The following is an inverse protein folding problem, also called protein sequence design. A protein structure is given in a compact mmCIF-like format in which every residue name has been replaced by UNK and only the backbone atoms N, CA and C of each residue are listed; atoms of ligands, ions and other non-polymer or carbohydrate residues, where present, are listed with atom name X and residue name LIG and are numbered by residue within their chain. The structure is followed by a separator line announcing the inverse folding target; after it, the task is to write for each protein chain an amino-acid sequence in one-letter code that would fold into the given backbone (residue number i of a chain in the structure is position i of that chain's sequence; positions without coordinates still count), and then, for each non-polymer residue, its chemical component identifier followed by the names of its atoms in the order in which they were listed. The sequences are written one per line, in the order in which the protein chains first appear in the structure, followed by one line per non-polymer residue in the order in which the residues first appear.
data_IF_924888303311
#
_entry.id   IF_924888303311
#
_cell.length_a   1.000
_cell.length_b   1.000
_cell.length_c   1.000
_cell.angle_alpha   90.00
_cell.angle_beta   90.00
_cell.angle_gamma   90.00
#
_symmetry.space_group_name_H-M   'P 1'
#
loop_
_entity.id
_entity.type
_entity.pdbx_description
1 polymer ?
#
# COMPACT_ATOMS: atom_id res chain seq x y z
N UNK A 1 -13.58 -11.05 1.51
CA UNK A 1 -12.25 -9.78 0.80
C UNK A 1 -11.61 -8.92 1.96
N UNK A 2 -12.33 -8.15 2.86
CA UNK A 2 -12.08 -7.39 4.15
C UNK A 2 -11.61 -8.58 5.34
N UNK A 3 -12.35 -9.71 5.40
CA UNK A 3 -12.22 -10.72 6.17
C UNK A 3 -10.63 -11.63 5.84
N UNK A 4 -10.44 -11.89 4.64
CA UNK A 4 -9.47 -12.49 4.06
C UNK A 4 -8.15 -11.35 4.30
N UNK A 5 -8.50 -10.21 3.96
CA UNK A 5 -7.05 -9.46 4.49
C UNK A 5 -6.68 -9.31 5.71
N UNK A 6 -7.40 -9.00 6.46
CA UNK A 6 -7.58 -9.01 8.00
C UNK A 6 -6.66 -10.49 8.46
N UNK A 7 -7.09 -11.67 7.83
CA UNK A 7 -6.81 -12.93 7.96
C UNK A 7 -5.27 -13.01 7.65
N UNK A 8 -4.94 -12.81 6.44
CA UNK A 8 -3.53 -12.37 5.54
C UNK A 8 -2.85 -11.90 6.64
N UNK A 9 -2.98 -10.42 7.03
CA UNK A 9 -2.73 -9.72 7.82
C UNK A 9 -1.78 -10.36 9.02
N UNK A 10 -3.01 -11.05 10.14
CA UNK A 10 -2.71 -11.60 11.16
C UNK A 10 -1.68 -12.99 10.86
N UNK A 11 -1.75 -13.69 9.66
CA UNK A 11 -0.45 -14.75 9.22
C UNK A 11 0.88 -14.22 9.07
N UNK A 12 0.82 -12.67 8.74
CA UNK A 12 2.05 -12.30 7.98
C UNK A 12 2.64 -11.60 9.83
N UNK A 13 2.06 -10.92 10.36
CA UNK A 13 2.82 -10.70 11.56
C UNK A 13 3.25 -11.86 12.32
N UNK A 14 2.38 -13.17 12.24
CA UNK A 14 2.11 -14.21 13.06
C UNK A 14 1.62 -13.62 14.71
N UNK A 15 0.85 -14.87 15.48
CA UNK A 15 0.54 -14.58 16.43
C UNK A 15 -0.93 -15.86 16.61
N UNK A 16 -0.12 -16.85 17.45
CA UNK A 16 -0.34 -18.27 17.57
C UNK A 16 -1.92 -18.26 18.46
N UNK A 17 -1.79 -16.98 19.37
CA UNK A 17 -2.91 -16.82 20.20
C UNK A 17 -4.14 -16.24 19.48
N UNK A 18 -4.31 -16.25 18.22
CA UNK A 18 -5.52 -15.96 17.45
C UNK A 18 -5.87 -16.87 16.21
N UNK A 19 -4.72 -18.09 16.68
CA UNK A 19 -5.71 -18.88 15.68
C UNK A 19 -7.20 -20.06 16.04
N UNK A 20 -7.52 -19.79 17.54
CA UNK A 20 -8.87 -20.17 17.93
C UNK A 20 -9.87 -19.32 17.38
N UNK A 21 -9.59 -17.63 16.76
CA UNK A 21 -10.44 -16.86 16.24
C UNK A 21 -10.66 -17.49 14.96
N UNK A 22 -9.50 -17.48 14.05
CA UNK A 22 -9.23 -17.70 12.68
C UNK A 22 -10.14 -19.12 12.22
N UNK A 23 -9.67 -19.97 13.63
CA UNK A 23 -10.55 -21.49 13.18
C UNK A 23 -11.99 -21.06 12.68
N UNK A 24 -12.61 -20.20 13.81
CA UNK A 24 -14.12 -19.48 14.11
C UNK A 24 -14.58 -19.28 13.11
N UNK A 25 -13.82 -18.50 12.86
CA UNK A 25 -14.06 -17.49 11.15
C UNK A 25 -13.86 -18.35 9.84
N UNK A 26 -12.86 -19.66 9.74
CA UNK A 26 -12.99 -20.76 8.86
C UNK A 26 -14.27 -21.61 9.03
N UNK A 27 -14.02 -21.71 10.03
CA UNK A 27 -15.73 -23.24 10.54
C UNK A 27 -16.40 -22.18 9.60
N UNK A 28 -17.15 -20.91 10.10
CA UNK A 28 -17.79 -20.32 9.73
C UNK A 28 -18.25 -19.86 8.51
N UNK A 29 -17.36 -20.37 7.38
CA UNK A 29 -16.96 -19.98 5.70
C UNK A 29 -16.89 -18.62 5.78
N UNK A 30 -15.93 -17.67 6.75
CA UNK A 30 -16.28 -16.75 6.35
C UNK A 30 -14.61 -16.55 5.80
N UNK A 31 -13.66 -17.44 5.41
CA UNK A 31 -12.81 -17.17 4.93
C UNK A 31 -12.83 -18.00 3.65
N UNK A 32 -12.22 -17.28 2.46
CA UNK A 32 -12.31 -18.15 1.18
C UNK A 32 -11.22 -19.26 0.89
N UNK A 33 -11.50 -20.65 0.77
CA UNK A 33 -10.34 -21.67 0.55
C UNK A 33 -10.13 -21.46 -0.65
N UNK A 34 -10.23 -20.54 -1.13
CA UNK A 34 -8.81 -20.26 -2.73
C UNK A 34 -8.40 -19.76 -1.97
N UNK A 35 -8.45 -18.80 -1.70
CA UNK A 35 -7.35 -17.84 -0.95
C UNK A 35 -6.34 -18.32 -0.40
N UNK A 36 -6.86 -19.16 1.06
CA UNK A 36 -5.37 -20.14 1.61
C UNK A 36 -6.06 -21.26 2.14
N UNK A 37 -5.82 -22.09 2.19
CA UNK A 37 -6.32 -23.56 3.10
C UNK A 37 -6.09 -23.29 4.79
N UNK A 38 -6.90 -24.10 5.54
CA UNK A 38 -6.06 -24.05 7.09
C UNK A 38 -4.72 -24.68 7.29
N UNK A 39 -4.22 -25.53 6.42
CA UNK A 39 -2.85 -25.77 6.33
C UNK A 39 -1.71 -24.62 6.68
N UNK A 40 -2.09 -24.10 5.39
CA UNK A 40 -1.57 -22.59 4.97
C UNK A 40 -1.68 -21.66 6.94
N UNK A 41 -3.10 -21.11 6.63
CA UNK A 41 -3.09 -20.26 7.94
C UNK A 41 -2.54 -21.11 9.11
N UNK A 42 -2.42 -21.93 9.80
CA UNK A 42 -1.65 -22.84 10.78
C UNK A 42 -0.18 -22.79 10.82
N UNK A 43 0.37 -22.97 9.10
CA UNK A 43 1.86 -23.03 9.52
C UNK A 43 2.26 -21.50 9.18
N UNK A 44 1.66 -20.71 8.73
CA UNK A 44 2.03 -19.09 8.72
C UNK A 44 1.78 -18.43 9.80
N UNK A 45 0.89 -18.65 10.87
CA UNK A 45 0.66 -17.97 12.77
C UNK A 45 1.77 -18.86 13.07
N UNK A 46 2.19 -19.75 12.98
CA UNK A 46 3.15 -20.66 13.68
C UNK A 46 4.54 -20.36 13.32
N UNK A 47 4.74 -19.86 12.11
CA UNK A 47 6.28 -19.38 11.96
C UNK A 47 7.25 -18.94 12.93
N UNK A 48 8.31 -19.35 12.78
CA UNK A 48 9.30 -18.47 13.74
C UNK A 48 9.32 -16.75 13.51
N UNK A 49 9.44 -16.06 14.31
CA UNK A 49 9.50 -14.67 13.92
C UNK A 49 10.60 -14.27 12.92
N UNK A 50 11.83 -14.76 13.10
CA UNK A 50 12.99 -14.91 12.80
C UNK A 50 13.10 -14.93 11.02
N UNK A 51 12.17 -16.26 10.97
CA UNK A 51 12.05 -16.47 9.67
C UNK A 51 11.06 -15.60 8.72
N UNK A 52 9.75 -15.60 9.59
CA UNK A 52 9.50 -14.21 8.48
C UNK A 52 10.04 -13.01 8.86
N UNK A 53 10.78 -12.06 9.12
CA UNK A 53 11.39 -11.07 8.72
C UNK A 53 12.33 -10.94 7.64
N UNK A 54 12.85 -12.48 7.14
CA UNK A 54 13.62 -13.13 6.03
C UNK A 54 12.38 -13.02 4.94
N UNK A 55 11.15 -12.96 5.00
CA UNK A 55 10.29 -12.79 4.00
C UNK A 55 9.71 -11.37 3.90
N UNK A 56 9.82 -10.11 4.35
CA UNK A 56 10.01 -8.93 4.75
C UNK A 56 10.87 -8.35 3.78
N UNK A 57 10.84 -8.21 2.10
CA UNK A 57 11.50 -7.72 1.31
C UNK A 57 11.45 -8.01 -0.19
N UNK A 58 10.73 -9.24 -0.10
CA UNK A 58 9.86 -9.76 -1.68
C UNK A 58 9.36 -8.79 -2.27
N UNK A 59 7.81 -8.33 -1.92
CA UNK A 59 7.59 -6.94 -1.99
C UNK A 59 8.00 -5.79 -1.22
N UNK A 60 6.94 -4.70 -1.32
CA UNK A 60 7.29 -3.51 -1.21
C UNK A 60 6.99 -3.33 0.12
N UNK A 61 6.45 -4.48 1.14
CA UNK A 61 6.89 -4.55 2.31
C UNK A 61 8.01 -4.41 3.08
N UNK A 62 8.20 -3.64 3.82
CA UNK A 62 9.51 -3.61 4.42
C UNK A 62 8.75 -3.62 5.71
N UNK A 63 9.60 -4.65 6.50
CA UNK A 63 8.67 -4.39 8.78
C UNK A 63 9.12 -3.44 9.10
N UNK A 64 8.79 -2.37 9.36
CA UNK A 64 9.46 -1.38 10.39
C UNK A 64 9.74 -1.13 11.95
N UNK A 65 10.63 -1.60 12.28
CA UNK A 65 10.79 -2.33 13.93
C UNK A 65 10.83 -1.46 15.02
N UNK A 66 10.95 -0.32 14.18
CA UNK A 66 11.11 1.34 15.38
C UNK A 66 10.53 2.03 14.26
N UNK A 67 9.02 2.34 14.38
CA UNK A 67 8.42 3.69 13.41
C UNK A 67 8.55 5.00 13.69
N UNK A 68 8.68 4.81 15.24
CA UNK A 68 9.56 6.57 15.69
C UNK A 68 10.38 6.46 15.66
N UNK A 69 11.47 5.68 15.86
CA UNK A 69 13.09 6.20 15.05
C UNK A 69 13.36 6.28 13.88
N UNK A 70 12.75 5.85 13.13
CA UNK A 70 12.73 5.87 11.67
C UNK A 70 11.91 7.18 10.46
N UNK A 71 10.64 7.43 11.67
CA UNK A 71 10.00 8.68 11.57
C UNK A 71 10.13 10.15 12.15
N UNK A 72 10.80 9.84 13.35
CA UNK A 72 10.96 11.22 13.71
C UNK A 72 11.52 12.43 13.74
N UNK A 73 12.58 11.93 12.52
CA UNK A 73 13.22 13.13 12.07
C UNK A 73 12.69 13.35 10.70
N UNK A 74 11.60 13.28 10.22
CA UNK A 74 10.99 13.78 9.47
C UNK A 74 10.67 15.22 10.00
N UNK A 75 10.60 16.37 8.87
CA UNK A 75 10.09 17.84 9.13
C UNK A 75 9.12 18.02 10.20
N UNK A 76 7.71 17.14 9.79
CA UNK A 76 6.53 17.46 10.40
C UNK A 76 6.45 16.99 11.99
N UNK A 77 8.09 16.46 12.47
CA UNK A 77 7.89 15.41 14.07
C UNK A 77 8.83 16.69 14.47
N UNK A 78 9.52 17.94 13.99
CA UNK A 78 10.78 18.63 14.41
C UNK A 78 9.93 19.93 15.02
N UNK A 79 10.35 20.55 16.34
CA UNK A 79 10.10 21.85 16.81
C UNK A 79 9.62 22.61 15.70
N UNK A 80 10.86 22.84 15.11
CA UNK A 80 10.79 24.00 13.62
C UNK A 80 9.19 23.77 13.42
N UNK A 81 8.71 22.74 12.91
CA UNK A 81 7.60 22.46 12.23
C UNK A 81 6.24 22.86 13.57
N UNK A 82 6.21 22.44 14.88
CA UNK A 82 5.61 22.45 15.87
C UNK A 82 5.34 24.32 16.55
N UNK A 83 6.56 25.25 15.91
CA UNK A 83 6.59 26.53 16.52
C UNK A 83 5.46 27.50 15.96
N UNK A 84 4.50 27.13 15.24
CA UNK A 84 3.42 28.19 14.99
C UNK A 84 4.25 29.00 13.81
N UNK A 85 4.95 29.03 13.44
CA UNK A 85 5.84 30.64 12.55
C UNK A 85 5.61 29.78 10.95
N UNK A 86 5.53 30.59 10.19
CA UNK A 86 5.73 30.59 8.98
C UNK A 86 7.14 30.20 8.23
N UNK A 87 7.56 28.70 8.24
CA UNK A 87 8.98 28.61 7.55
C UNK A 87 8.72 28.54 6.11
N UNK A 88 9.62 29.74 5.76
CA UNK A 88 10.20 30.11 4.53
C UNK A 88 10.09 28.49 3.72
N UNK A 89 9.45 28.05 2.56
CA UNK A 89 9.85 27.23 1.79
C UNK A 89 11.25 27.40 1.21
N UNK A 90 12.21 26.42 1.01
CA UNK A 90 12.86 26.46 0.50
C UNK A 90 12.96 27.29 -0.63
N UNK A 91 13.40 28.48 -1.49
CA UNK A 91 14.56 29.38 -2.15
C UNK A 91 13.92 27.67 -3.39
N UNK A 92 12.62 28.21 -4.27
CA UNK A 92 12.33 27.65 -5.26
C UNK A 92 13.70 27.51 -6.33
N UNK A 93 14.25 26.25 -6.75
CA UNK A 93 15.08 26.11 -7.71
C UNK A 93 15.01 27.11 -8.45
N UNK A 94 16.09 28.01 -9.37
CA UNK A 94 15.70 28.96 -9.80
C UNK A 94 14.65 28.35 -11.33
N UNK A 95 13.75 28.78 -11.22
CA UNK A 95 12.70 27.82 -12.83
C UNK A 95 13.89 28.17 -13.60
N UNK A 96 14.15 26.90 -14.13
CA UNK A 96 14.99 27.06 -15.01
C UNK A 96 13.29 27.21 -16.46
N UNK A 97 13.32 28.38 -17.13
CA UNK A 97 11.95 28.43 -17.48
C UNK A 97 11.56 27.48 -18.10
N UNK A 98 11.47 26.27 -17.96
CA UNK A 98 10.10 25.13 -18.35
C UNK A 98 8.77 25.43 -17.26
N UNK A 99 8.19 26.71 -18.52
CA UNK A 99 6.73 26.59 -17.83
C UNK A 99 5.92 25.60 -18.11
N UNK A 100 4.66 25.31 -16.75
CA UNK A 100 3.90 24.04 -16.47
C UNK A 100 3.45 23.99 -17.79
N UNK A 101 3.71 22.58 -18.71
CA UNK A 101 3.25 21.97 -19.69
C UNK A 101 1.74 22.02 -19.79
N UNK A 102 1.18 23.10 -20.56
CA UNK A 102 -0.37 22.70 -20.84
C UNK A 102 -0.52 22.28 -22.23
N UNK A 103 -1.38 21.32 -21.55
CA UNK A 103 -1.94 20.75 -22.78
C UNK A 103 -2.92 21.61 -23.78
N UNK A 104 -2.73 21.16 -24.80
CA UNK A 104 -3.29 22.36 -25.62
C UNK A 104 -4.82 21.77 -26.13
N UNK A 105 -5.19 20.37 -25.83
CA UNK A 105 -6.04 19.05 -25.76
C UNK A 105 -6.56 18.93 -24.07
N UNK A 106 -8.03 18.78 -23.98
CA UNK A 106 -8.51 18.41 -22.84
C UNK A 106 -8.06 17.12 -22.46
N UNK A 107 -7.85 16.62 -21.23
CA UNK A 107 -7.84 15.35 -21.03
C UNK A 107 -8.50 14.25 -20.78
N UNK A 108 -8.25 13.45 -21.71
CA UNK A 108 -8.99 12.23 -21.98
C UNK A 108 -8.97 11.59 -21.00
N UNK A 109 -10.29 11.13 -20.74
CA UNK A 109 -10.66 10.28 -18.94
C UNK A 109 -10.31 9.02 -20.40
N UNK A 110 -10.20 8.08 -19.03
CA UNK A 110 -9.48 6.56 -19.26
C UNK A 110 -10.32 5.67 -20.12
N UNK A 111 -11.69 5.53 -19.83
CA UNK A 111 -13.24 4.86 -20.28
C UNK A 111 -13.30 6.26 -21.36
N UNK A 112 -13.32 7.22 -21.87
CA UNK A 112 -13.82 7.89 -22.43
C UNK A 112 -13.46 7.57 -24.17
N UNK A 113 -14.38 7.80 -25.27
CA UNK A 113 -14.56 7.27 -26.99
C UNK A 113 -12.54 7.76 -26.75
N UNK A 114 -11.52 6.64 -27.44
CA UNK A 114 -10.87 7.26 -28.45
C UNK A 114 -10.35 8.06 -28.99
N UNK A 115 -9.98 9.17 -28.84
CA UNK A 115 -9.23 9.81 -30.00
C UNK A 115 -9.06 9.75 -31.23
N UNK A 116 -8.69 8.25 -31.28
CA UNK A 116 -8.33 7.23 -32.53
C UNK A 116 -9.74 7.36 -33.50
N UNK A 117 -10.46 7.50 -33.69
CA UNK A 117 -11.79 7.06 -33.87
C UNK A 117 -12.04 5.22 -33.94
N UNK A 118 -11.28 4.43 -33.56
CA UNK A 118 -11.70 3.50 -32.77
C UNK A 118 -13.17 3.24 -32.37
N UNK A 119 -13.88 3.93 -31.88
CA UNK A 119 -15.18 3.33 -31.00
C UNK A 119 -14.83 3.10 -29.97
N UNK A 120 -13.29 2.25 -29.32
CA UNK A 120 -13.10 1.68 -28.02
C UNK A 120 -12.80 3.11 -27.13
N UNK A 121 -13.30 2.21 -25.67
CA UNK A 121 -12.87 3.41 -24.56
C UNK A 121 -10.69 3.38 -24.47
N UNK A 122 -10.79 4.62 -24.28
CA UNK A 122 -9.19 4.92 -24.12
C UNK A 122 -8.55 3.86 -23.63
N UNK A 123 -8.97 3.25 -22.41
CA UNK A 123 -7.80 2.29 -21.81
C UNK A 123 -8.09 1.03 -22.62
N UNK A 124 -9.03 0.40 -23.40
CA UNK A 124 -8.41 -0.38 -24.44
C UNK A 124 -8.14 -0.31 -26.10
N UNK A 125 -7.84 0.69 -25.93
CA UNK A 125 -6.81 1.25 -27.41
C UNK A 125 -5.65 2.11 -26.98
N UNK A 126 -5.58 3.50 -27.45
CA UNK A 126 -4.32 4.20 -27.29
C UNK A 126 -3.74 4.41 -25.69
N UNK A 127 -4.57 4.02 -24.52
CA UNK A 127 -4.15 4.16 -23.58
C UNK A 127 -3.57 3.17 -22.98
N UNK A 128 -3.73 1.73 -23.73
CA UNK A 128 -2.82 1.37 -23.35
C UNK A 128 -1.16 0.79 -23.34
#
# INVERSE_FOLDING_TARGET
MVMDGLTGAVAEIGGPEHLPTLRRWWDSGWLDPQVADWDWYETEVNRPWAERLQRFGRHHDAYVPDAIGLMQRWYCWSDRFHDGKEHPRPAQRPEAAAGTFRRDAPKVGRNDPCPCGSGRKFKKCCGA
#
